data_IF_226203756005
#
_entry.id   IF_226203756005
#
_cell.length_a   1.000
_cell.length_b   1.000
_cell.length_c   1.000
_cell.angle_alpha   90.00
_cell.angle_beta   90.00
_cell.angle_gamma   90.00
#
_symmetry.space_group_name_H-M   'P 1'
#
loop_
_entity.id
_entity.type
_entity.pdbx_description
1 polymer ?
#
# COMPACT_ATOMS: atom_id res chain seq x y z
N UNK A 1 13.15 41.24 -12.12
CA UNK A 1 12.59 41.27 -10.34
C UNK A 1 12.39 39.69 -10.05
N UNK A 2 13.80 39.52 -9.17
CA UNK A 2 14.08 38.03 -8.97
C UNK A 2 13.18 37.28 -7.87
N UNK A 3 12.64 35.81 -7.45
CA UNK A 3 11.43 35.61 -7.00
C UNK A 3 12.45 34.62 -6.27
N UNK A 4 12.88 35.55 -4.86
CA UNK A 4 13.68 34.70 -3.71
C UNK A 4 12.59 34.01 -2.58
N UNK A 5 12.85 32.64 -3.19
CA UNK A 5 12.20 31.83 -2.01
C UNK A 5 12.77 32.27 -0.51
N UNK A 6 11.18 32.05 0.00
CA UNK A 6 12.00 32.61 1.62
C UNK A 6 12.71 31.59 2.18
N UNK A 7 13.91 31.94 2.58
CA UNK A 7 15.05 31.24 3.40
C UNK A 7 14.34 30.18 4.69
N UNK A 8 14.40 29.16 4.73
CA UNK A 8 13.67 28.50 5.54
C UNK A 8 14.13 28.76 7.25
N UNK A 9 13.47 29.07 7.85
CA UNK A 9 13.63 30.12 9.46
C UNK A 9 14.03 28.61 10.32
N UNK A 10 15.32 29.34 10.61
CA UNK A 10 15.66 28.29 11.56
C UNK A 10 15.15 28.12 13.38
N UNK A 11 13.72 27.54 12.97
CA UNK A 11 13.26 27.39 14.10
C UNK A 11 13.72 26.22 15.07
N UNK A 12 13.87 26.28 16.42
CA UNK A 12 14.05 25.58 17.46
C UNK A 12 13.17 24.42 17.32
N UNK A 13 13.81 23.45 17.34
CA UNK A 13 12.79 21.83 17.71
C UNK A 13 12.19 22.11 18.77
N UNK A 14 10.48 21.66 18.45
CA UNK A 14 9.38 22.20 19.39
C UNK A 14 9.37 20.75 20.11
N UNK A 15 9.39 19.94 19.91
CA UNK A 15 9.34 18.43 20.51
C UNK A 15 10.77 17.73 20.09
N UNK A 16 11.73 16.74 21.16
CA UNK A 16 12.77 15.95 20.86
C UNK A 16 12.67 15.01 19.80
N UNK A 17 11.27 15.18 19.05
CA UNK A 17 10.81 14.24 17.87
C UNK A 17 11.49 14.94 16.79
N UNK A 18 11.54 16.50 16.89
CA UNK A 18 11.43 17.11 15.75
C UNK A 18 13.34 17.28 14.87
N UNK A 19 14.11 16.74 16.50
CA UNK A 19 15.36 16.65 16.25
C UNK A 19 15.91 15.51 15.19
N UNK A 20 17.15 16.16 14.27
CA UNK A 20 17.63 15.19 13.15
C UNK A 20 17.94 13.73 13.50
N UNK A 21 17.96 12.94 12.60
CA UNK A 21 18.01 11.98 12.75
C UNK A 21 19.29 11.23 13.28
N UNK A 22 20.34 12.29 13.15
CA UNK A 22 21.99 11.83 13.99
C UNK A 22 22.01 11.84 15.24
N UNK A 23 20.57 12.26 15.96
CA UNK A 23 20.81 11.76 17.11
C UNK A 23 20.46 11.08 17.77
N UNK A 24 19.86 9.73 16.88
CA UNK A 24 20.23 8.58 17.29
C UNK A 24 20.73 7.58 17.31
N UNK A 25 21.59 6.44 18.19
CA UNK A 25 23.01 5.91 17.77
C UNK A 25 22.86 5.14 17.15
N UNK A 26 24.06 4.91 16.35
CA UNK A 26 24.48 4.86 15.32
C UNK A 26 23.69 5.11 13.99
N UNK A 27 23.09 6.56 13.82
CA UNK A 27 22.92 7.03 12.54
C UNK A 27 24.29 8.12 12.45
N UNK A 28 25.06 8.23 11.77
CA UNK A 28 26.28 8.53 11.31
C UNK A 28 25.85 9.65 10.17
N UNK A 29 26.86 10.14 9.68
CA UNK A 29 26.37 11.26 9.04
C UNK A 29 26.21 11.00 7.53
N UNK A 30 26.76 10.01 6.96
CA UNK A 30 26.58 9.06 5.83
C UNK A 30 25.38 8.19 5.72
N UNK A 31 25.30 7.95 6.87
CA UNK A 31 23.64 6.77 7.14
C UNK A 31 22.31 8.53 7.46
N UNK A 32 22.69 9.28 7.36
CA UNK A 32 21.73 10.51 7.60
C UNK A 32 21.26 10.68 6.01
N UNK A 33 22.30 11.17 4.85
CA UNK A 33 22.56 11.23 3.51
C UNK A 33 21.32 10.15 3.26
N UNK A 34 21.66 8.97 3.41
CA UNK A 34 20.59 7.87 2.81
C UNK A 34 19.00 7.64 3.39
N UNK A 35 19.35 8.07 4.64
CA UNK A 35 17.94 8.43 4.95
C UNK A 35 16.97 9.85 4.18
N UNK A 36 17.92 10.84 4.11
CA UNK A 36 17.31 11.75 3.43
C UNK A 36 16.88 11.59 2.13
N UNK A 37 17.52 10.60 1.39
CA UNK A 37 16.45 10.03 0.32
C UNK A 37 15.03 9.08 0.16
N UNK A 38 15.07 9.28 1.77
CA UNK A 38 13.77 8.41 1.70
C UNK A 38 12.49 9.46 2.28
N UNK A 39 13.09 10.85 2.50
CA UNK A 39 12.53 12.16 2.85
C UNK A 39 12.62 11.78 4.44
N UNK A 40 13.18 11.36 5.26
CA UNK A 40 13.91 10.83 6.83
C UNK A 40 14.28 12.14 7.25
N UNK A 41 13.97 13.44 7.57
CA UNK A 41 15.38 14.22 8.39
C UNK A 41 15.06 13.43 9.68
N UNK A 42 13.66 13.91 10.69
CA UNK A 42 13.68 13.75 11.78
C UNK A 42 13.49 12.22 12.44
N UNK A 43 13.70 12.69 13.88
CA UNK A 43 13.58 11.05 14.59
C UNK A 43 11.68 10.67 14.54
N UNK A 44 11.04 11.69 14.35
CA UNK A 44 9.27 12.07 14.01
C UNK A 44 9.28 11.03 12.93
N UNK A 45 9.97 11.68 11.89
CA UNK A 45 9.80 10.92 10.27
C UNK A 45 10.16 9.46 10.31
N UNK A 46 11.64 9.00 11.37
CA UNK A 46 11.33 7.62 11.15
C UNK A 46 11.07 6.80 11.98
N UNK A 47 10.29 7.10 13.51
CA UNK A 47 9.03 6.26 13.73
C UNK A 47 7.88 6.58 13.03
N UNK A 48 7.72 7.05 11.75
CA UNK A 48 6.31 6.98 10.63
C UNK A 48 7.24 6.16 9.79
N UNK A 49 7.99 5.67 9.31
CA UNK A 49 8.57 4.79 8.36
C UNK A 49 8.35 3.40 8.23
N UNK A 50 7.01 3.19 8.42
CA UNK A 50 6.12 1.80 8.80
C UNK A 50 6.66 0.69 7.85
N UNK A 51 6.73 -0.16 8.47
CA UNK A 51 6.96 -1.90 7.55
C UNK A 51 5.77 -2.05 6.66
N UNK A 52 6.04 -2.42 5.57
CA UNK A 52 5.32 -3.02 4.09
C UNK A 52 4.72 -3.95 4.69
N UNK A 53 5.40 -5.02 4.67
CA UNK A 53 5.48 -6.67 5.40
C UNK A 53 5.96 -7.03 6.54
N UNK A 54 5.82 -8.02 7.50
CA UNK A 54 6.38 -8.83 7.83
C UNK A 54 6.54 -10.70 7.30
N UNK A 55 7.47 -10.88 7.54
CA UNK A 55 8.28 -12.30 7.22
C UNK A 55 7.81 -13.10 8.41
N UNK A 56 7.27 -13.97 8.81
CA UNK A 56 6.70 -15.23 9.76
C UNK A 56 7.70 -15.97 10.01
N UNK A 57 8.82 -15.90 11.58
CA UNK A 57 9.62 -16.64 11.67
C UNK A 57 8.63 -18.20 12.43
N UNK A 58 7.77 -17.62 12.93
CA UNK A 58 6.99 -18.06 14.16
C UNK A 58 7.06 -19.54 13.83
N UNK A 59 6.94 -20.42 12.65
CA UNK A 59 6.78 -21.63 12.32
C UNK A 59 7.87 -22.83 11.80
N UNK A 60 8.63 -22.41 12.95
CA UNK A 60 9.88 -23.50 12.86
C UNK A 60 9.58 -24.96 12.38
N UNK A 61 9.81 -25.15 11.42
CA UNK A 61 9.71 -26.92 10.97
C UNK A 61 10.82 -27.44 11.03
N UNK A 62 11.50 -28.57 11.09
CA UNK A 62 12.88 -29.00 11.22
C UNK A 62 13.18 -29.47 10.05
N UNK A 63 14.50 -29.16 9.80
CA UNK A 63 14.84 -29.53 8.20
C UNK A 63 14.51 -30.97 7.50
N UNK A 64 14.28 -31.92 8.37
CA UNK A 64 13.80 -33.57 8.27
C UNK A 64 12.09 -33.10 7.96
N UNK A 65 11.67 -32.23 8.19
CA UNK A 65 10.13 -32.18 7.77
C UNK A 65 9.67 -31.04 6.67
N UNK A 66 10.98 -30.30 6.17
CA UNK A 66 10.98 -29.55 5.29
C UNK A 66 10.06 -30.00 4.03
N UNK A 67 8.68 -29.41 3.77
CA UNK A 67 8.29 -29.60 2.60
C UNK A 67 8.46 -28.59 1.24
N UNK A 68 8.75 -29.90 0.12
CA UNK A 68 8.77 -28.81 -1.35
C UNK A 68 8.16 -27.77 -1.83
N UNK A 69 8.15 -26.97 -2.48
CA UNK A 69 7.68 -25.53 -2.95
C UNK A 69 7.18 -24.72 -2.22
N UNK A 70 6.97 -24.97 -0.84
CA UNK A 70 6.66 -23.95 0.47
C UNK A 70 7.33 -23.52 0.80
N UNK A 71 7.28 -22.07 1.07
CA UNK A 71 8.26 -20.63 1.66
C UNK A 71 7.87 -21.58 3.68
N UNK A 72 8.92 -21.80 4.22
CA UNK A 72 9.13 -22.08 5.36
C UNK A 72 10.19 -21.62 6.39
N UNK A 73 10.31 -21.64 7.56
CA UNK A 73 11.29 -21.11 8.32
C UNK A 73 11.99 -22.81 9.20
N UNK A 74 13.08 -22.61 9.25
CA UNK A 74 13.94 -24.05 9.89
C UNK A 74 14.76 -22.96 11.41
N UNK A 75 15.10 -23.40 12.43
CA UNK A 75 16.40 -23.57 13.20
C UNK A 75 17.69 -24.39 12.93
N UNK A 76 19.02 -24.21 12.08
CA UNK A 76 19.51 -24.90 11.41
C UNK A 76 21.22 -24.29 12.24
N UNK A 77 21.97 -25.14 12.51
CA UNK A 77 23.68 -25.03 12.32
C UNK A 77 24.04 -25.27 11.04
N UNK A 78 24.90 -24.07 10.21
CA UNK A 78 25.66 -23.92 9.43
C UNK A 78 26.49 -25.16 9.35
N UNK A 79 26.56 -25.76 8.36
CA UNK A 79 27.90 -26.85 7.93
C UNK A 79 28.76 -25.92 7.27
N UNK A 80 29.08 -27.05 6.32
CA UNK A 80 30.51 -26.47 5.42
C UNK A 80 29.74 -25.25 4.21
N UNK A 81 30.39 -23.89 4.34
CA UNK A 81 29.92 -22.67 3.55
C UNK A 81 31.02 -22.87 1.71
N UNK A 82 30.55 -23.29 1.18
CA UNK A 82 30.96 -23.44 -0.51
C UNK A 82 30.62 -22.38 -1.23
N UNK A 83 31.38 -22.48 -1.80
CA UNK A 83 31.39 -21.27 -3.28
C UNK A 83 32.07 -21.84 -4.61
N UNK A 84 30.82 -21.61 -4.87
CA UNK A 84 31.21 -21.97 -6.72
C UNK A 84 31.26 -21.37 -8.12
N UNK A 85 31.56 -21.22 -9.53
CA UNK A 85 30.31 -21.16 -10.45
C UNK A 85 29.56 -21.62 -10.89
N UNK A 86 28.31 -22.03 -11.40
CA UNK A 86 27.27 -22.39 -11.87
C UNK A 86 28.57 -22.31 -13.48
N UNK A 87 27.67 -23.57 -14.43
CA UNK A 87 28.23 -23.93 -15.65
C UNK A 87 27.73 -22.43 -16.42
N UNK A 88 26.65 -21.57 -16.03
CA UNK A 88 26.37 -20.04 -16.88
C UNK A 88 27.35 -19.17 -16.09
N UNK A 89 28.68 -19.28 -15.41
CA UNK A 89 29.57 -18.20 -15.02
C UNK A 89 28.75 -17.70 -13.06
N UNK A 90 27.68 -17.74 -13.10
CA UNK A 90 27.51 -16.95 -11.89
C UNK A 90 28.12 -17.79 -10.94
N UNK A 91 28.70 -16.55 -9.94
CA UNK A 91 28.74 -17.24 -8.50
C UNK A 91 27.59 -17.63 -7.84
N UNK A 92 27.76 -18.51 -6.85
CA UNK A 92 27.00 -19.31 -6.33
C UNK A 92 27.45 -20.10 -4.60
N UNK A 93 26.91 -19.38 -3.82
CA UNK A 93 27.26 -19.55 -2.56
C UNK A 93 26.11 -20.99 -2.23
N UNK A 94 26.94 -21.77 -0.90
CA UNK A 94 26.32 -23.01 -1.00
C UNK A 94 26.61 -23.78 0.35
N UNK A 95 25.23 -23.75 1.42
CA UNK A 95 25.93 -24.14 2.58
C UNK A 95 25.01 -25.18 3.18
N UNK A 96 25.70 -26.05 3.81
CA UNK A 96 25.01 -27.12 4.36
C UNK A 96 24.37 -26.89 5.70
N UNK A 97 23.39 -27.45 6.05
CA UNK A 97 22.29 -26.94 7.07
C UNK A 97 22.48 -28.67 7.70
N UNK A 98 22.86 -28.55 8.85
CA UNK A 98 22.57 -29.59 10.33
C UNK A 98 21.35 -29.05 11.17
N UNK A 99 21.00 -30.06 11.57
CA UNK A 99 19.54 -29.87 12.23
C UNK A 99 19.81 -29.07 14.16
N UNK A 100 19.29 -28.46 15.09
CA UNK A 100 19.79 -27.85 16.25
C UNK A 100 20.20 -28.53 16.85
N UNK A 101 19.96 -29.88 16.85
CA UNK A 101 20.41 -30.83 17.73
C UNK A 101 22.00 -31.34 17.13
N UNK A 102 22.44 -31.22 16.10
CA UNK A 102 23.53 -31.20 15.54
C UNK A 102 23.67 -32.36 13.90
N UNK A 103 22.00 -33.04 14.37
CA UNK A 103 22.54 -34.07 13.49
C UNK A 103 22.38 -33.62 11.65
N UNK A 104 23.97 -34.21 10.97
CA UNK A 104 23.74 -33.82 9.74
C UNK A 104 22.23 -34.09 9.04
N UNK A 105 22.09 -32.99 7.70
CA UNK A 105 21.13 -33.45 6.75
C UNK A 105 21.46 -33.09 5.36
N UNK A 106 20.75 -33.87 4.36
CA UNK A 106 21.17 -33.60 2.86
C UNK A 106 20.57 -31.99 2.77
N UNK A 107 19.73 -31.12 3.83
CA UNK A 107 19.16 -29.72 3.55
C UNK A 107 20.10 -28.73 3.55
N UNK A 108 19.90 -28.25 1.98
CA UNK A 108 20.88 -27.26 1.86
C UNK A 108 20.72 -25.73 1.97
N UNK A 109 21.14 -24.49 2.05
CA UNK A 109 20.86 -23.17 1.68
C UNK A 109 21.73 -22.39 0.57
N UNK A 110 21.20 -22.16 -0.50
CA UNK A 110 22.20 -21.87 -1.84
C UNK A 110 21.68 -20.45 -2.24
N UNK A 111 22.54 -19.44 -2.43
CA UNK A 111 22.51 -18.35 -3.01
C UNK A 111 23.40 -17.70 -4.23
N UNK A 112 22.38 -17.57 -5.20
CA UNK A 112 23.04 -17.27 -6.98
C UNK A 112 23.23 -15.22 -6.34
N UNK A 113 24.72 -15.14 -6.82
CA UNK A 113 25.36 -14.13 -7.15
C UNK A 113 26.00 -13.41 -5.61
N UNK A 114 25.98 -13.74 -4.73
CA UNK A 114 26.18 -13.28 -3.09
C UNK A 114 27.28 -13.82 -2.68
N UNK A 115 28.38 -13.43 -2.59
CA UNK A 115 29.67 -14.12 -1.97
C UNK A 115 29.18 -13.80 -0.32
N UNK A 116 29.26 -12.51 -0.23
CA UNK A 116 28.73 -11.89 1.66
C UNK A 116 28.59 -13.07 2.24
N UNK A 117 27.15 -13.51 1.94
CA UNK A 117 27.20 -14.71 3.22
C UNK A 117 28.12 -15.25 3.78
N UNK A 118 29.35 -16.15 2.80
CA UNK A 118 30.75 -16.30 3.83
C UNK A 118 31.66 -15.39 4.56
N UNK A 119 31.31 -14.39 4.46
CA UNK A 119 31.43 -13.03 5.03
C UNK A 119 31.34 -13.21 6.47
N UNK A 120 29.93 -12.69 6.32
CA UNK A 120 29.06 -12.83 7.45
C UNK A 120 28.80 -13.61 8.41
N UNK A 121 28.97 -14.79 7.98
CA UNK A 121 28.45 -16.42 8.70
C UNK A 121 29.61 -17.51 8.73
N UNK A 122 29.91 -17.76 10.04
CA UNK A 122 30.86 -18.80 10.43
C UNK A 122 30.49 -20.34 10.22
N UNK A 123 31.12 -21.22 10.27
CA UNK A 123 31.06 -22.51 10.03
C UNK A 123 30.51 -23.01 11.47
N UNK A 124 29.33 -23.57 11.86
CA UNK A 124 29.17 -23.75 13.15
C UNK A 124 28.50 -23.12 14.02
N UNK A 125 27.89 -21.71 13.36
CA UNK A 125 26.66 -20.99 13.56
C UNK A 125 25.66 -21.18 13.66
N UNK A 126 24.85 -21.57 14.48
CA UNK A 126 23.50 -21.62 15.14
C UNK A 126 22.09 -19.83 13.83
N UNK A 127 22.03 -20.60 13.25
CA UNK A 127 20.70 -19.93 12.36
C UNK A 127 19.48 -20.10 12.23
N UNK A 128 18.41 -18.94 12.09
CA UNK A 128 17.21 -19.01 11.54
C UNK A 128 17.13 -18.69 9.87
N UNK A 129 16.70 -19.69 9.30
CA UNK A 129 16.44 -20.41 7.63
C UNK A 129 15.37 -20.01 7.77
N UNK A 130 14.93 -18.58 6.53
CA UNK A 130 13.60 -18.99 6.23
C UNK A 130 14.27 -18.75 4.58
N UNK A 131 12.67 -19.11 3.96
CA UNK A 131 12.68 -18.54 2.39
C UNK A 131 12.08 -20.31 1.64
N UNK A 132 11.99 -19.58 0.48
CA UNK A 132 11.27 -21.31 -0.25
C UNK A 132 12.12 -22.01 -0.54
N UNK A 133 11.51 -23.34 -0.13
CA UNK A 133 12.20 -24.83 -0.20
C UNK A 133 11.92 -25.13 -1.60
N UNK A 134 12.82 -26.22 -2.24
CA UNK A 134 12.36 -26.84 -3.66
C UNK A 134 13.12 -28.04 -3.85
N UNK A 135 13.19 -28.57 -4.85
CA UNK A 135 14.28 -29.82 -4.78
C UNK A 135 15.50 -29.18 -5.48
N UNK A 136 16.55 -29.78 -5.43
CA UNK A 136 17.47 -29.57 -6.39
C UNK A 136 18.20 -31.07 -6.40
N UNK A 137 17.94 -31.46 -8.32
CA UNK A 137 18.29 -33.08 -7.98
C UNK A 137 17.63 -33.78 -6.99
N UNK A 138 18.14 -35.09 -5.62
CA UNK A 138 17.52 -35.53 -5.06
C UNK A 138 17.16 -35.36 -3.37
N UNK A 139 17.77 -33.50 -3.21
CA UNK A 139 17.87 -33.24 -2.07
C UNK A 139 16.92 -31.66 -2.29
N UNK A 140 16.55 -31.46 -0.93
CA UNK A 140 15.80 -30.05 -0.54
C UNK A 140 17.39 -29.10 -0.20
N UNK A 141 16.21 -27.76 -0.61
CA UNK A 141 17.41 -26.55 -0.54
C UNK A 141 16.20 -25.55 -0.21
N UNK A 142 17.29 -25.17 0.23
CA UNK A 142 16.41 -23.13 0.40
C UNK A 142 16.94 -22.39 -0.95
N UNK A 143 16.39 -21.94 -1.83
CA UNK A 143 16.51 -21.26 -2.85
C UNK A 143 16.49 -19.34 -2.19
N UNK A 144 17.71 -18.56 -2.58
CA UNK A 144 18.16 -17.38 -1.69
C UNK A 144 16.92 -17.29 -0.57
N UNK A 145 17.61 -17.71 0.60
CA UNK A 145 17.06 -17.45 1.99
C UNK A 145 17.75 -16.26 2.80
N UNK A 146 16.83 -16.10 3.61
CA UNK A 146 17.17 -14.80 4.47
C UNK A 146 17.65 -16.09 5.34
N UNK A 147 19.06 -15.42 6.15
CA UNK A 147 20.03 -16.02 7.55
C UNK A 147 19.14 -14.76 8.48
N UNK A 148 18.78 -15.15 9.90
CA UNK A 148 19.42 -14.34 10.80
C UNK A 148 20.04 -14.70 11.87
N UNK A 149 20.93 -14.50 12.95
CA UNK A 149 22.13 -15.74 13.80
C UNK A 149 20.90 -15.98 14.57
N UNK A 150 20.86 -17.16 15.48
CA UNK A 150 20.11 -17.08 16.30
C UNK A 150 20.16 -16.60 17.69
N UNK A 151 21.38 -16.65 17.78
CA UNK A 151 22.37 -16.02 19.21
C UNK A 151 22.44 -14.36 19.25
N UNK A 152 22.07 -13.81 18.35
CA UNK A 152 21.98 -12.27 18.02
C UNK A 152 20.83 -11.56 19.05
N UNK A 153 21.88 -10.68 19.75
CA UNK A 153 20.48 -10.08 20.71
C UNK A 153 18.87 -10.17 20.14
N UNK A 154 17.85 -10.02 21.00
CA UNK A 154 16.32 -10.28 20.75
C UNK A 154 15.52 -8.97 20.37
N UNK A 155 16.29 -8.31 19.45
CA UNK A 155 15.51 -7.20 18.93
C UNK A 155 14.45 -7.71 18.11
N UNK A 156 14.72 -8.98 17.42
CA UNK A 156 13.46 -10.14 17.00
C UNK A 156 13.07 -10.86 18.28
N UNK A 157 12.92 -10.47 19.28
CA UNK A 157 11.70 -11.07 20.41
C UNK A 157 10.68 -11.47 19.61
N UNK A 158 9.90 -10.55 19.24
CA UNK A 158 8.77 -11.55 18.12
C UNK A 158 9.54 -12.28 17.08
N UNK A 159 8.10 -13.33 16.65
CA UNK A 159 8.53 -14.10 15.65
C UNK A 159 7.69 -13.36 14.45
N UNK A 160 7.93 -12.34 14.11
CA UNK A 160 6.98 -11.63 13.22
C UNK A 160 8.45 -10.47 12.88
N UNK A 161 9.27 -10.32 11.98
CA UNK A 161 10.06 -9.48 11.51
C UNK A 161 9.71 -8.88 10.37
N UNK A 162 9.46 -7.40 10.88
CA UNK A 162 9.36 -6.24 9.86
C UNK A 162 10.43 -6.13 8.64
N UNK A 163 9.52 -5.48 7.63
CA UNK A 163 10.25 -5.01 6.14
C UNK A 163 9.99 -3.90 5.83
N UNK A 164 10.89 -3.26 5.82
CA UNK A 164 10.97 -1.69 5.25
C UNK A 164 11.24 -1.40 3.64
N UNK A 165 10.66 -0.25 3.24
CA UNK A 165 11.01 0.46 2.34
C UNK A 165 12.64 0.66 2.48
N UNK A 166 13.43 0.80 1.63
CA UNK A 166 14.35 1.13 1.78
C UNK A 166 15.32 1.81 0.47
N UNK A 167 16.40 2.34 0.60
CA UNK A 167 17.39 2.93 -0.61
C UNK A 167 18.52 2.12 -0.38
N UNK A 168 19.29 2.24 -1.88
CA UNK A 168 20.39 1.64 -1.70
C UNK A 168 21.65 2.08 -1.29
N UNK A 169 22.07 0.83 -0.43
CA UNK A 169 23.36 1.54 0.53
C UNK A 169 22.53 1.19 2.09
N UNK A 170 21.56 1.15 2.57
CA UNK A 170 20.81 1.14 3.60
C UNK A 170 20.79 -0.95 3.95
N UNK A 171 21.08 -1.31 4.97
CA UNK A 171 21.08 -3.03 5.34
C UNK A 171 19.58 -2.87 6.16
N UNK A 172 18.97 -4.05 5.60
CA UNK A 172 17.36 -4.07 6.66
C UNK A 172 18.01 -4.53 7.89
N UNK A 173 18.69 -5.29 8.20
CA UNK A 173 18.93 -4.90 9.85
C UNK A 173 19.13 -3.75 10.12
N UNK A 174 20.00 -2.89 9.72
CA UNK A 174 20.53 -1.81 10.25
C UNK A 174 19.24 -0.93 10.09
N UNK A 175 18.43 -0.67 9.58
CA UNK A 175 16.99 0.13 9.53
C UNK A 175 16.32 -0.36 11.09
N UNK A 176 16.51 -1.48 10.97
CA UNK A 176 15.52 -2.41 12.22
C UNK A 176 16.09 -1.64 13.43
N UNK A 177 17.35 -1.82 13.49
CA UNK A 177 18.32 -1.09 14.83
C UNK A 177 18.35 -0.13 14.91
N UNK A 178 17.92 0.95 14.24
CA UNK A 178 17.95 1.98 14.14
C UNK A 178 16.42 2.49 15.02
N UNK A 179 15.71 1.88 14.28
CA UNK A 179 14.00 1.91 14.77
C UNK A 179 14.23 1.30 16.28
N UNK A 180 14.41 0.50 16.37
CA UNK A 180 14.31 -0.44 17.53
C UNK A 180 15.09 0.78 18.74
N UNK A 181 16.33 1.26 18.28
CA UNK A 181 17.33 2.46 19.28
C UNK A 181 15.61 3.57 19.57
N UNK A 182 15.53 3.78 18.35
CA UNK A 182 14.34 4.98 18.74
C UNK A 182 12.87 4.77 19.60
N UNK A 183 12.65 3.39 19.45
CA UNK A 183 11.11 3.15 20.01
C UNK A 183 11.64 2.52 21.61
N UNK A 184 12.60 1.79 21.65
CA UNK A 184 13.16 0.90 23.08
C UNK A 184 13.90 2.18 23.71
N UNK A 185 14.61 2.65 22.80
CA UNK A 185 15.85 3.86 23.37
C UNK A 185 16.76 2.57 23.73
N UNK A 186 18.01 2.91 24.68
CA UNK A 186 19.22 2.10 25.06
C UNK A 186 19.40 2.06 26.23
N UNK A 187 20.98 1.50 26.94
CA UNK A 187 21.33 1.82 28.28
C UNK A 187 21.69 2.63 28.95
N UNK A 188 21.44 3.70 28.84
CA UNK A 188 21.44 5.35 29.47
C UNK A 188 20.43 6.49 28.50
N UNK A 189 19.26 5.78 28.22
CA UNK A 189 18.16 6.49 27.06
C UNK A 189 16.89 6.13 27.23
N UNK A 190 15.87 6.40 27.60
CA UNK A 190 14.77 5.92 27.27
C UNK A 190 13.87 6.23 25.94
N UNK A 191 13.01 5.74 25.64
CA UNK A 191 12.46 5.36 24.05
C UNK A 191 12.19 6.29 23.96
N UNK A 192 11.64 6.74 22.48
CA UNK A 192 11.50 8.49 21.90
C UNK A 192 9.81 8.10 21.54
N UNK A 193 9.29 7.11 21.30
CA UNK A 193 7.89 6.13 20.99
C UNK A 193 7.01 6.82 22.25
N UNK A 194 6.96 7.53 23.71
CA UNK A 194 6.77 7.62 24.60
C UNK A 194 6.43 9.41 24.57
N UNK A 195 7.31 10.04 23.52
CA UNK A 195 7.36 11.22 23.55
C UNK A 195 6.11 12.13 22.60
N UNK A 196 6.11 10.85 21.72
CA UNK A 196 4.48 10.72 20.77
C UNK A 196 3.48 11.18 21.39
N UNK A 197 2.76 12.44 21.16
CA UNK A 197 1.60 13.01 22.16
C UNK A 197 0.62 11.88 21.39
N UNK A 198 -0.44 11.96 22.13
CA UNK A 198 -1.95 11.04 21.80
C UNK A 198 -2.71 11.59 21.30
N UNK A 199 -3.37 11.97 19.94
CA UNK A 199 -4.30 12.59 19.28
C UNK A 199 -5.80 12.22 19.51
N UNK A 200 -6.11 11.18 20.05
CA UNK A 200 -7.42 10.44 20.25
C UNK A 200 -7.57 10.37 21.97
N UNK A 201 -8.79 11.44 22.47
CA UNK A 201 -9.64 11.73 23.73
C UNK A 201 -9.99 9.89 24.28
N UNK A 202 -9.45 9.58 25.64
CA UNK A 202 -9.38 8.37 26.35
C UNK A 202 -10.52 7.64 26.39
N UNK A 203 -11.83 8.22 26.11
CA UNK A 203 -13.41 8.06 25.90
C UNK A 203 -13.42 7.52 24.24
N UNK A 204 -12.71 7.73 23.08
CA UNK A 204 -12.75 7.36 21.66
C UNK A 204 -11.80 6.43 21.80
N UNK A 205 -10.66 6.07 22.06
CA UNK A 205 -9.89 4.56 22.39
C UNK A 205 -10.91 3.61 23.10
N UNK A 206 -10.78 4.08 24.19
CA UNK A 206 -12.05 2.83 25.01
C UNK A 206 -13.40 2.11 24.33
N UNK A 207 -13.94 3.35 23.85
CA UNK A 207 -15.61 2.93 23.33
C UNK A 207 -14.94 2.21 21.82
N UNK A 208 -13.86 2.43 21.47
CA UNK A 208 -13.21 1.78 20.26
C UNK A 208 -12.36 0.48 20.31
N UNK A 209 -12.19 0.32 21.84
CA UNK A 209 -11.01 -0.81 21.96
C UNK A 209 -9.82 -0.41 21.27
N UNK A 210 -9.35 0.73 21.22
CA UNK A 210 -7.64 1.19 20.59
C UNK A 210 -6.78 1.40 21.57
N UNK A 211 -5.41 0.83 20.96
CA UNK A 211 -4.45 1.22 22.03
C UNK A 211 -4.11 2.54 21.65
N UNK A 212 -3.02 3.25 22.83
CA UNK A 212 -2.45 4.54 22.77
C UNK A 212 -1.43 4.36 21.92
N UNK A 213 -1.03 5.38 20.72
CA UNK A 213 0.02 6.04 19.89
C UNK A 213 1.20 4.79 20.22
N UNK A 214 1.54 5.42 21.56
CA UNK A 214 3.24 4.87 21.68
C UNK A 214 3.22 2.87 21.35
N UNK A 215 2.46 2.47 22.36
CA UNK A 215 1.97 1.15 22.05
C UNK A 215 1.43 0.72 20.54
N UNK A 216 0.64 1.27 20.00
CA UNK A 216 0.73 1.31 18.85
C UNK A 216 1.81 1.65 17.69
N UNK A 217 2.53 2.29 17.82
CA UNK A 217 3.43 2.54 16.88
C UNK A 217 4.82 1.26 17.43
N UNK A 218 4.88 1.42 18.67
CA UNK A 218 6.09 -0.14 19.38
C UNK A 218 5.21 -1.53 18.56
N UNK A 219 4.49 -2.03 18.67
CA UNK A 219 3.47 -3.04 18.42
C UNK A 219 3.22 -3.25 16.54
N UNK A 220 3.73 -1.95 15.70
CA UNK A 220 3.69 -2.01 14.58
C UNK A 220 4.83 -2.22 13.92
N UNK A 221 6.17 -1.67 14.74
CA UNK A 221 7.53 -2.04 14.44
C UNK A 221 7.94 -3.38 14.72
N UNK A 222 7.94 -3.48 15.96
CA UNK A 222 8.04 -4.64 16.71
C UNK A 222 7.18 -5.93 17.50
N UNK A 223 6.11 -6.23 17.15
CA UNK A 223 4.97 -6.68 17.74
C UNK A 223 5.10 -8.23 18.21
N UNK A 224 4.69 -8.53 19.42
CA UNK A 224 4.78 -9.61 20.16
C UNK A 224 4.05 -10.97 19.63
N UNK A 225 2.94 -10.33 18.81
CA UNK A 225 2.16 -11.27 17.86
C UNK A 225 1.37 -10.56 17.03
N UNK A 226 0.38 -11.89 16.20
CA UNK A 226 -0.28 -11.20 15.50
C UNK A 226 -1.36 -10.41 15.83
N UNK A 227 -1.98 -10.18 16.85
CA UNK A 227 -3.20 -10.00 17.37
C UNK A 227 -2.90 -8.29 17.54
N UNK A 228 -1.96 -8.24 18.21
CA UNK A 228 -0.98 -6.75 19.06
C UNK A 228 -1.20 -6.20 17.59
N UNK A 229 0.02 -6.98 16.36
CA UNK A 229 -0.16 -6.09 15.40
C UNK A 229 -1.24 -6.02 14.65
N UNK A 230 -2.25 -6.68 14.69
CA UNK A 230 -3.20 -6.03 13.99
C UNK A 230 -4.27 -4.92 14.73
N UNK A 231 -4.49 -5.09 16.23
CA UNK A 231 -5.03 -3.56 17.28
C UNK A 231 -3.87 -2.40 17.12
N UNK A 232 -2.39 -2.70 16.46
CA UNK A 232 -2.03 -1.46 15.76
C UNK A 232 -2.15 -0.58 14.96
N UNK A 233 -2.50 -1.92 14.18
CA UNK A 233 -2.81 -1.49 12.56
C UNK A 233 -4.13 -0.72 12.27
N UNK A 234 -4.56 -0.92 12.92
CA UNK A 234 -6.32 -0.87 13.28
C UNK A 234 -6.42 0.47 14.15
N UNK A 235 -5.18 0.66 15.21
CA UNK A 235 -5.09 2.02 15.78
C UNK A 235 -4.90 2.56 14.27
N UNK A 236 -3.54 2.91 13.77
CA UNK A 236 -3.06 3.81 12.77
C UNK A 236 -3.85 3.96 11.72
N UNK A 237 -4.79 3.37 11.35
CA UNK A 237 -5.73 3.17 10.23
C UNK A 237 -6.81 3.94 10.26
N UNK A 238 -7.81 3.94 11.89
CA UNK A 238 -8.48 4.32 12.17
C UNK A 238 -7.85 5.88 12.70
N UNK A 239 -7.31 6.40 12.89
CA UNK A 239 -6.25 7.72 13.08
C UNK A 239 -6.32 8.36 11.75
N UNK A 240 -5.50 7.63 10.75
CA UNK A 240 -5.80 8.28 9.10
C UNK A 240 -7.04 8.45 8.78
N UNK A 241 -8.15 7.90 8.99
CA UNK A 241 -9.58 7.90 8.53
C UNK A 241 -10.06 8.85 9.33
N UNK A 242 -9.64 8.80 10.70
CA UNK A 242 -10.80 9.90 11.15
C UNK A 242 -9.79 11.78 10.43
N UNK A 243 -8.38 11.69 10.83
CA UNK A 243 -8.34 12.86 10.16
C UNK A 243 -9.31 13.26 9.09
N UNK A 244 -9.01 11.97 7.80
CA UNK A 244 -8.98 12.71 6.25
C UNK A 244 -11.31 12.80 6.49
N UNK A 245 -11.78 12.16 7.31
CA UNK A 245 -13.60 12.31 7.54
C UNK A 245 -13.25 13.95 8.79
N UNK A 246 -12.57 14.24 9.33
CA UNK A 246 -12.31 15.95 9.88
C UNK A 246 -11.99 16.95 8.85
N UNK A 247 -11.40 16.59 8.28
CA UNK A 247 -10.87 17.67 7.36
C UNK A 247 -12.34 17.81 6.27
N UNK A 248 -13.29 16.56 5.76
CA UNK A 248 -13.94 16.50 5.18
C UNK A 248 -15.29 17.22 5.80
N UNK A 249 -14.85 17.14 7.05
CA UNK A 249 -16.19 17.61 8.03
C UNK A 249 -15.87 18.75 8.21
N UNK A 250 -15.28 19.77 8.32
CA UNK A 250 -14.75 20.97 8.45
C UNK A 250 -14.80 21.59 6.82
N UNK A 251 -14.63 21.31 6.06
CA UNK A 251 -14.83 21.62 4.72
C UNK A 251 -16.03 22.06 4.36
N UNK A 252 -16.74 21.03 4.80
CA UNK A 252 -18.52 20.67 4.53
C UNK A 252 -18.84 22.18 5.33
N UNK A 253 -18.83 21.93 6.76
CA UNK A 253 -18.87 23.45 7.52
C UNK A 253 -18.77 24.33 7.13
N UNK A 254 -17.02 25.06 6.69
CA UNK A 254 -16.89 26.25 6.36
C UNK A 254 -18.03 26.55 5.29
N UNK A 255 -18.22 25.47 3.89
CA UNK A 255 -18.83 25.47 2.83
C UNK A 255 -20.27 25.49 3.14
N UNK A 256 -21.25 25.09 4.04
CA UNK A 256 -22.42 25.14 4.21
C UNK A 256 -22.75 26.41 5.57
N UNK A 257 -21.80 27.09 5.96
CA UNK A 257 -21.44 28.31 7.01
C UNK A 257 -21.58 29.95 5.48
N UNK A 258 -20.77 29.57 4.70
CA UNK A 258 -20.47 30.50 3.72
C UNK A 258 -21.82 30.85 2.48
N UNK A 259 -22.22 29.37 2.36
CA UNK A 259 -23.18 29.01 1.14
C UNK A 259 -24.67 29.98 1.63
N UNK A 260 -24.80 30.87 1.14
CA UNK A 260 -26.32 31.15 0.69
C UNK A 260 -27.06 30.42 -0.41
N UNK A 261 -28.09 29.93 -0.82
CA UNK A 261 -28.92 29.41 -1.94
C UNK A 261 -30.32 30.39 -1.60
N UNK A 262 -31.03 30.18 -2.83
CA UNK A 262 -32.09 30.78 -2.96
C UNK A 262 -33.13 29.24 -2.87
N UNK A 263 -34.12 29.37 -1.95
CA UNK A 263 -35.37 27.89 -1.96
C UNK A 263 -35.90 28.11 -3.23
N UNK A 264 -35.66 26.95 -3.77
CA UNK A 264 -36.43 26.28 -5.08
C UNK A 264 -37.41 25.19 -4.34
N UNK A 265 -38.86 25.80 -3.55
CA UNK A 265 -40.22 25.21 -3.82
C UNK A 265 -40.83 24.68 -5.00
N UNK A 266 -41.16 23.20 -5.42
CA UNK A 266 -41.93 22.95 -6.40
C UNK A 266 -43.04 22.70 -5.78
N UNK A 267 -44.11 22.87 -6.39
CA UNK A 267 -45.67 22.99 -5.82
C UNK A 267 -46.18 21.42 -5.86
N UNK A 268 -46.96 20.58 -5.10
CA UNK A 268 -46.89 19.17 -5.39
C UNK A 268 -47.73 18.53 -6.53
N UNK A 269 -48.81 20.07 -6.85
CA UNK A 269 -49.80 19.84 -8.17
C UNK A 269 -49.28 19.92 -9.70
N UNK A 270 -47.58 20.99 -9.54
CA UNK A 270 -46.90 20.81 -10.69
C UNK A 270 -46.46 19.43 -10.86
N UNK A 271 -45.58 18.84 -9.94
CA UNK A 271 -44.92 17.44 -9.51
C UNK A 271 -45.60 16.68 -10.12
N UNK A 272 -47.02 16.42 -9.44
CA UNK A 272 -47.59 15.44 -9.87
C UNK A 272 -48.32 15.62 -11.42
N UNK A 273 -48.37 16.17 -12.11
CA UNK A 273 -49.13 16.28 -13.10
C UNK A 273 -48.01 15.93 -14.07
N UNK A 274 -46.75 16.53 -13.72
CA UNK A 274 -45.49 15.93 -14.39
C UNK A 274 -45.30 14.64 -14.05
N UNK A 275 -45.32 13.99 -13.31
CA UNK A 275 -45.42 12.63 -12.91
C UNK A 275 -46.00 11.70 -13.89
N UNK A 276 -47.45 12.39 -13.70
CA UNK A 276 -48.46 11.53 -14.72
C UNK A 276 -48.68 11.57 -15.96
N UNK A 277 -47.71 12.52 -16.64
CA UNK A 277 -46.92 12.41 -18.26
C UNK A 277 -46.03 11.28 -18.44
N UNK A 278 -45.79 10.60 -17.28
CA UNK A 278 -44.70 9.58 -17.42
C UNK A 278 -45.43 8.23 -17.93
N UNK A 279 -45.16 7.21 -18.85
CA UNK A 279 -45.75 6.24 -19.79
C UNK A 279 -45.13 5.51 -18.65
N UNK A 280 -44.70 5.35 -17.06
CA UNK A 280 -44.48 4.66 -16.11
C UNK A 280 -44.48 4.81 -15.06
N UNK A 281 -44.99 4.11 -14.27
CA UNK A 281 -44.79 4.52 -12.41
C UNK A 281 -43.48 4.25 -11.86
N UNK A 282 -43.21 6.02 -11.76
CA UNK A 282 -41.54 5.17 -10.60
C UNK A 282 -41.61 4.47 -9.24
N UNK A 283 -40.50 3.89 -9.39
CA UNK A 283 -39.85 2.71 -8.45
C UNK A 283 -39.77 3.24 -6.89
N UNK A 284 -39.92 3.25 -6.07
CA UNK A 284 -39.71 3.60 -4.61
C UNK A 284 -38.43 3.91 -4.19
N UNK A 285 -37.59 3.69 -5.35
CA UNK A 285 -35.97 4.27 -4.67
C UNK A 285 -36.09 5.66 -5.89
N UNK A 286 -36.84 5.79 -7.21
CA UNK A 286 -37.18 7.17 -7.79
C UNK A 286 -38.05 7.82 -6.83
N UNK A 287 -38.82 7.65 -6.19
CA UNK A 287 -39.67 8.53 -5.45
C UNK A 287 -39.20 8.97 -4.26
N UNK A 288 -38.50 7.96 -3.49
CA UNK A 288 -37.53 8.57 -2.14
C UNK A 288 -36.25 9.83 -3.02
N UNK A 289 -35.63 9.15 -4.22
CA UNK A 289 -34.98 10.28 -4.40
C UNK A 289 -35.38 11.53 -5.25
N UNK A 290 -36.68 11.45 -5.77
CA UNK A 290 -37.18 12.91 -5.92
C UNK A 290 -37.66 13.12 -4.75
N UNK A 291 -38.17 12.94 -3.86
CA UNK A 291 -38.23 13.91 -2.20
C UNK A 291 -37.64 13.97 -1.82
N UNK A 292 -36.30 13.66 -1.54
CA UNK A 292 -34.91 14.29 -1.08
C UNK A 292 -34.33 15.10 -1.74
N UNK A 293 -34.42 15.34 -3.33
CA UNK A 293 -34.24 16.59 -3.93
C UNK A 293 -34.72 17.62 -3.32
N UNK A 294 -36.65 17.46 -3.43
CA UNK A 294 -37.32 19.04 -3.24
C UNK A 294 -37.26 19.25 -1.97
N UNK A 295 -36.74 18.39 -1.08
CA UNK A 295 -36.19 18.38 0.28
C UNK A 295 -35.11 19.38 0.57
N UNK A 296 -33.98 19.11 -0.63
CA UNK A 296 -32.59 19.79 -0.39
C UNK A 296 -32.60 20.97 -1.66
N UNK A 297 -33.44 20.75 -2.20
CA UNK A 297 -33.75 22.27 -3.16
C UNK A 297 -34.80 23.11 -2.06
N UNK A 298 -35.53 22.75 -0.91
CA UNK A 298 -36.02 23.87 -0.10
C UNK A 298 -35.31 24.35 0.61
N UNK A 299 -34.32 24.38 0.80
CA UNK A 299 -33.28 24.78 1.30
C UNK A 299 -32.26 26.10 1.20
N UNK A 300 -32.36 26.70 2.40
CA UNK A 300 -30.92 27.86 1.87
C UNK A 300 -29.68 27.86 1.66
N UNK A 301 -29.18 26.46 1.87
CA UNK A 301 -27.97 26.11 1.42
C UNK A 301 -28.35 25.04 -0.13
N UNK A 302 -27.01 25.34 -0.97
CA UNK A 302 -26.80 24.48 -2.26
C UNK A 302 -27.19 22.92 -2.16
N UNK A 303 -27.80 22.64 -3.18
CA UNK A 303 -27.79 21.20 -3.02
C UNK A 303 -26.28 20.37 -3.28
N UNK A 304 -25.67 19.75 -3.07
CA UNK A 304 -24.24 19.37 -3.18
C UNK A 304 -24.32 17.38 -3.04
N UNK A 305 -25.61 16.90 -3.97
CA UNK A 305 -26.51 15.99 -3.95
C UNK A 305 -25.71 15.11 -4.88
N UNK A 306 -24.56 13.10 -5.11
CA UNK A 306 -24.49 13.05 -6.23
C UNK A 306 -25.38 11.52 -6.09
N UNK A 307 -26.40 11.40 -7.31
CA UNK A 307 -26.60 10.00 -7.50
C UNK A 307 -26.20 9.16 -8.88
N UNK A 308 -26.40 7.87 -7.91
CA UNK A 308 -25.09 7.05 -8.52
C UNK A 308 -26.63 6.30 -9.35
N UNK A 309 -26.31 5.87 -10.59
CA UNK A 309 -27.24 4.48 -11.49
C UNK A 309 -26.44 3.36 -11.28
N UNK A 310 -26.89 2.28 -10.85
CA UNK A 310 -26.18 0.89 -11.37
C UNK A 310 -26.32 0.45 -12.56
N UNK A 311 -26.47 0.60 -13.61
CA UNK A 311 -26.97 -0.10 -15.12
C UNK A 311 -27.30 -1.14 -14.97
N UNK A 312 -28.68 -1.58 -14.81
CA UNK A 312 -28.77 -2.33 -15.16
C UNK A 312 -28.64 -2.89 -16.87
N UNK A 313 -28.46 -4.41 -16.80
CA UNK A 313 -27.97 -5.18 -18.43
C UNK A 313 -29.73 -5.07 -19.08
N UNK A 314 -30.58 -4.27 -19.92
CA UNK A 314 -31.36 -4.69 -20.94
C UNK A 314 -31.66 -2.88 -21.27
N UNK A 315 -31.62 -2.37 -22.37
CA UNK A 315 -32.17 -1.32 -23.46
C UNK A 315 -33.32 -1.88 -23.63
N UNK A 316 -34.47 -0.34 -23.49
CA UNK A 316 -33.90 0.43 -24.50
C UNK A 316 -33.11 1.42 -24.16
N UNK A 317 -33.74 2.76 -24.60
CA UNK A 317 -32.99 4.03 -24.54
C UNK A 317 -34.19 5.18 -24.10
N UNK A 318 -33.44 5.48 -22.61
CA UNK A 318 -34.54 6.55 -21.79
C UNK A 318 -33.15 7.56 -21.47
N UNK A 319 -34.04 8.62 -22.20
CA UNK A 319 -33.17 9.93 -21.22
C UNK A 319 -33.79 11.33 -21.91
N UNK A 320 -35.41 11.46 -21.85
CA UNK A 320 -35.33 12.71 -21.80
C UNK A 320 -35.49 13.06 -20.32
N UNK A 321 -35.26 14.24 -20.15
CA UNK A 321 -35.05 14.84 -18.72
C UNK A 321 -34.93 16.52 -18.85
N UNK A 322 -36.04 16.75 -18.46
CA UNK A 322 -36.41 18.51 -18.57
C UNK A 322 -35.30 19.38 -17.71
N UNK A 323 -34.90 20.48 -18.76
CA UNK A 323 -34.78 21.50 -17.73
C UNK A 323 -35.39 22.13 -16.71
N UNK A 324 -35.08 21.93 -15.16
CA UNK A 324 -36.43 22.25 -14.45
C UNK A 324 -35.84 24.01 -14.55
N UNK A 325 -37.09 24.56 -14.79
CA UNK A 325 -37.13 25.95 -14.27
C UNK A 325 -38.19 26.19 -13.77
N UNK A 326 -37.77 26.75 -12.48
CA UNK A 326 -39.37 27.53 -11.57
C UNK A 326 -39.82 28.67 -12.43
N UNK A 327 -41.05 28.77 -12.73
CA UNK A 327 -41.54 29.48 -13.47
C UNK A 327 -42.10 30.92 -12.66
N UNK A 328 -41.68 30.52 -11.72
CA UNK A 328 -41.97 31.31 -10.11
C UNK A 328 -40.23 31.90 -9.61
N UNK A 329 -39.32 31.31 -10.07
CA UNK A 329 -38.09 32.02 -9.96
C UNK A 329 -37.14 32.19 -10.85
N UNK A 330 -36.47 33.19 -11.54
CA UNK A 330 -35.42 33.57 -12.52
C UNK A 330 -34.04 32.72 -11.87
N UNK A 331 -33.95 31.51 -12.15
CA UNK A 331 -33.13 30.49 -12.29
C UNK A 331 -32.48 29.75 -13.21
N UNK A 332 -31.56 30.25 -13.75
CA UNK A 332 -30.76 29.80 -15.54
C UNK A 332 -30.05 28.12 -14.58
N UNK A 333 -30.91 27.19 -15.22
CA UNK A 333 -29.47 25.81 -15.21
C UNK A 333 -28.37 25.74 -16.00
N UNK A 334 -27.37 25.53 -15.97
CA UNK A 334 -26.34 25.46 -17.00
C UNK A 334 -25.85 23.78 -16.53
N UNK A 335 -26.01 22.83 -17.83
CA UNK A 335 -25.13 21.95 -18.08
C UNK A 335 -23.76 21.51 -18.46
N UNK A 336 -22.88 20.88 -17.57
CA UNK A 336 -21.52 20.52 -17.96
C UNK A 336 -22.05 18.94 -18.03
N UNK A 337 -21.04 18.45 -19.89
CA UNK A 337 -20.36 17.65 -20.29
C UNK A 337 -19.82 17.36 -20.66
N UNK A 338 -18.88 15.62 -20.40
CA UNK A 338 -17.05 15.80 -20.57
C UNK A 338 -16.90 15.87 -22.20
N UNK A 339 -17.81 15.93 -23.13
CA UNK A 339 -17.52 15.60 -24.26
C UNK A 339 -18.67 16.27 -25.23
N UNK A 340 -17.86 16.94 -26.77
CA UNK A 340 -19.33 17.68 -27.41
C UNK A 340 -20.51 16.84 -27.85
N UNK A 341 -19.89 15.79 -28.37
CA UNK A 341 -20.64 14.56 -28.89
C UNK A 341 -21.73 14.44 -27.73
N UNK A 342 -22.01 14.70 -26.32
CA UNK A 342 -23.15 14.26 -25.41
C UNK A 342 -23.64 15.51 -25.50
N UNK A 343 -23.47 16.56 -25.91
CA UNK A 343 -24.52 17.65 -26.59
C UNK A 343 -25.51 17.25 -27.66
N UNK A 344 -25.32 17.00 -28.47
CA UNK A 344 -25.87 17.08 -29.75
C UNK A 344 -27.63 16.27 -29.41
N UNK A 345 -27.10 15.16 -29.43
CA UNK A 345 -28.33 14.33 -29.07
C UNK A 345 -29.34 14.76 -28.22
N UNK A 346 -29.31 16.29 -26.98
CA UNK A 346 -29.78 16.41 -26.22
C UNK A 346 -30.69 17.72 -26.58
N UNK A 347 -30.55 17.79 -27.96
CA UNK A 347 -31.36 19.04 -28.53
C UNK A 347 -31.97 18.98 -30.01
N UNK A 348 -32.06 17.86 -30.60
CA UNK A 348 -32.51 17.65 -32.01
C UNK A 348 -33.36 15.98 -31.89
N UNK A 349 -34.12 15.81 -31.48
CA UNK A 349 -36.05 15.41 -31.38
C UNK A 349 -37.21 15.78 -30.39
N UNK A 350 -37.57 17.00 -31.39
CA UNK A 350 -38.93 17.03 -30.60
C UNK A 350 -39.38 18.01 -31.10
N UNK A 351 -40.20 17.82 -32.56
CA UNK A 351 -41.21 19.07 -32.66
C UNK A 351 -42.11 17.86 -33.91
N UNK A 352 -43.25 18.01 -34.10
CA UNK A 352 -44.05 18.39 -35.15
C UNK A 352 -45.03 19.74 -34.36
N UNK A 353 -45.30 20.87 -35.48
CA UNK A 353 -46.39 21.42 -35.83
C UNK A 353 -47.64 21.83 -34.69
N UNK A 354 -47.55 22.97 -34.20
CA UNK A 354 -47.83 24.33 -34.48
C UNK A 354 -47.94 26.02 -34.25
N UNK A 355 -48.38 26.53 -34.90
CA UNK A 355 -48.75 28.13 -34.88
C UNK A 355 -47.31 29.00 -35.69
N UNK A 356 -47.83 29.83 -35.98
CA UNK A 356 -47.03 31.34 -35.36
C UNK A 356 -46.01 31.64 -36.27
N UNK A 357 -45.98 32.21 -37.74
CA UNK A 357 -44.99 32.99 -38.76
C UNK A 357 -45.14 34.75 -38.12
N UNK A 358 -44.03 34.63 -38.21
CA UNK A 358 -43.53 36.32 -38.47
C UNK A 358 -41.91 36.22 -38.78
N UNK A 359 -41.36 36.80 -39.09
CA UNK A 359 -39.68 37.04 -40.51
C UNK A 359 -39.33 38.57 -40.18
N UNK A 360 -38.20 38.28 -41.08
CA UNK A 360 -37.10 39.33 -41.19
C UNK A 360 -36.16 39.32 -40.31
N UNK A 361 -35.10 40.47 -40.28
CA UNK A 361 -34.10 39.74 -41.65
C UNK A 361 -32.54 39.43 -41.41
N UNK A 362 -31.47 39.23 -42.31
CA UNK A 362 -30.28 38.84 -42.09
C UNK A 362 -29.08 38.99 -41.87
N UNK A 363 -27.96 38.92 -41.69
CA UNK A 363 -26.56 39.47 -42.56
C UNK A 363 -25.89 40.72 -41.69
N UNK A 364 -24.62 40.23 -41.54
CA UNK A 364 -23.59 39.70 -42.31
C UNK A 364 -22.72 39.58 -41.12
N UNK A 365 -21.67 38.24 -41.86
CA UNK A 365 -20.11 37.72 -41.92
C UNK A 365 -18.83 38.70 -41.25
N UNK A 366 -18.12 37.74 -40.31
CA UNK A 366 -16.80 38.23 -39.85
C UNK A 366 -16.07 36.92 -39.99
N UNK A 367 -14.61 36.85 -40.50
CA UNK A 367 -13.77 35.63 -41.49
C UNK A 367 -13.27 35.08 -40.41
N UNK A 368 -12.99 34.17 -40.76
CA UNK A 368 -11.70 33.07 -39.55
C UNK A 368 -10.36 33.11 -40.28
N UNK A 369 -9.07 33.62 -39.48
CA UNK A 369 -8.20 32.83 -40.41
C UNK A 369 -7.34 31.78 -39.38
N UNK A 370 -6.31 31.25 -39.75
CA UNK A 370 -5.25 30.35 -39.12
C UNK A 370 -4.30 30.97 -39.88
N UNK A 371 -3.01 30.56 -38.73
CA UNK A 371 -1.60 29.73 -39.57
C UNK A 371 -1.04 28.84 -38.76
N UNK A 372 -0.55 28.29 -39.81
CA UNK A 372 0.72 27.08 -39.87
C UNK A 372 2.07 27.02 -38.30
N UNK A 373 2.50 25.43 -38.02
CA UNK A 373 3.75 25.51 -37.55
C UNK A 373 4.44 25.48 -38.71
N UNK A 374 5.83 25.23 -38.34
CA UNK A 374 7.23 24.27 -38.54
C UNK A 374 7.45 23.04 -37.84
N UNK A 375 8.31 22.03 -38.40
CA UNK A 375 9.12 21.12 -37.70
C UNK A 375 10.44 20.93 -37.74
N UNK A 376 10.81 20.55 -36.44
CA UNK A 376 12.37 19.49 -36.59
C UNK A 376 12.85 18.79 -35.06
N UNK A 377 13.23 18.48 -35.02
CA UNK A 377 14.01 16.93 -35.53
C UNK A 377 14.10 15.86 -34.53
N UNK A 378 14.45 14.69 -34.75
CA UNK A 378 15.20 13.89 -34.64
C UNK A 378 16.67 13.22 -34.51
N UNK A 379 17.02 12.82 -33.46
CA UNK A 379 18.01 12.01 -33.24
C UNK A 379 18.40 10.54 -33.01
N UNK A 380 18.79 9.72 -33.16
CA UNK A 380 18.98 8.06 -33.17
C UNK A 380 20.67 7.70 -32.67
N UNK A 381 20.51 6.80 -31.53
CA UNK A 381 21.40 5.87 -31.41
C UNK A 381 20.95 4.44 -31.10
N UNK A 382 21.04 3.34 -31.42
CA UNK A 382 21.35 2.28 -30.59
C UNK A 382 22.23 0.81 -31.62
N UNK A 383 23.18 0.15 -31.14
CA UNK A 383 24.19 -0.85 -31.98
C UNK A 383 23.97 -1.90 -31.19
N UNK A 384 24.26 -3.22 -31.95
CA UNK A 384 24.24 -4.50 -31.59
C UNK A 384 26.13 -4.59 -31.12
N UNK A 385 25.85 -5.78 -30.76
CA UNK A 385 27.01 -6.95 -31.03
C UNK A 385 26.44 -8.16 -30.17
N UNK A 386 26.67 -9.45 -31.04
CA UNK A 386 26.85 -10.64 -31.05
C UNK A 386 28.07 -11.61 -30.38
N UNK A 387 27.80 -12.96 -30.42
CA UNK A 387 28.50 -13.97 -29.87
C UNK A 387 28.46 -14.33 -28.65
N UNK A 388 28.81 -15.61 -28.39
CA UNK A 388 28.93 -16.76 -29.58
C UNK A 388 30.10 -18.28 -28.61
N UNK A 389 29.26 -19.36 -29.61
CA UNK A 389 30.02 -20.76 -29.33
C UNK A 389 29.91 -21.93 -28.04
N UNK A 390 29.93 -22.92 -28.67
CA UNK A 390 30.46 -24.58 -28.14
C UNK A 390 31.10 -24.26 -26.87
N UNK A 391 31.19 -25.83 -25.55
CA UNK A 391 30.83 -26.79 -26.07
C UNK A 391 30.91 -28.06 -24.74
N UNK A 392 29.83 -28.94 -24.57
CA UNK A 392 29.48 -30.09 -25.03
C UNK A 392 30.10 -31.12 -23.77
N UNK A 393 29.77 -32.24 -23.70
CA UNK A 393 30.47 -33.44 -22.99
C UNK A 393 31.11 -33.27 -21.99
N UNK A 394 30.93 -34.64 -20.59
CA UNK A 394 30.39 -35.82 -20.43
C UNK A 394 31.34 -36.24 -18.94
N UNK A 395 30.73 -37.14 -18.33
CA UNK A 395 30.16 -38.06 -18.23
C UNK A 395 29.89 -39.15 -16.97
N UNK A 396 29.07 -39.99 -16.46
CA UNK A 396 29.03 -41.20 -15.89
C UNK A 396 30.34 -41.45 -14.30
N UNK A 397 29.66 -42.26 -13.28
CA UNK A 397 28.13 -43.09 -13.00
C UNK A 397 28.93 -43.75 -11.64
N UNK A 398 27.80 -44.08 -10.69
CA UNK A 398 28.36 -45.41 -10.14
C UNK A 398 28.63 -45.05 -8.71
N UNK A 399 28.17 -45.81 -7.81
CA UNK A 399 27.10 -46.96 -6.91
C UNK A 399 27.39 -47.27 -5.30
N UNK A 400 26.41 -47.93 -4.87
CA UNK A 400 26.22 -48.86 -3.86
C UNK A 400 26.46 -48.21 -2.66
N UNK A 401 25.74 -48.25 -1.33
CA UNK A 401 24.69 -49.29 -1.10
C UNK A 401 25.08 -49.71 0.64
N UNK A 402 23.79 -50.58 0.67
CA UNK A 402 23.37 -51.26 2.15
C UNK A 402 23.21 -50.36 3.17
N UNK A 403 21.69 -50.96 3.97
CA UNK A 403 21.47 -51.08 5.25
C UNK A 403 22.53 -51.74 6.24
N UNK A 404 22.23 -52.23 7.31
CA UNK A 404 20.48 -52.33 8.18
C UNK A 404 20.55 -51.38 9.21
N UNK A 405 19.20 -51.41 10.28
CA UNK A 405 17.57 -52.20 10.05
C UNK A 405 17.31 -51.73 11.64
N UNK A 406 16.18 -52.35 12.21
CA UNK A 406 15.68 -52.22 13.78
C UNK A 406 15.36 -50.48 14.24
N UNK A 407 14.46 -50.16 14.93
CA UNK A 407 13.99 -50.61 16.26
C UNK A 407 12.05 -49.76 15.96
N UNK A 408 11.46 -51.10 16.84
CA UNK A 408 9.69 -50.26 16.99
C UNK A 408 9.56 -49.74 18.32
N UNK A 409 9.09 -48.49 18.60
CA UNK A 409 8.33 -48.45 19.57
C UNK A 409 7.62 -47.14 19.85
N UNK A 410 6.65 -46.43 19.66
CA UNK A 410 4.94 -47.04 20.57
C UNK A 410 4.05 -46.29 19.83
N UNK A 411 3.06 -46.17 20.55
CA UNK A 411 1.75 -45.54 20.38
C UNK A 411 0.85 -44.42 20.84
N UNK A 412 0.35 -42.92 20.57
CA UNK A 412 -0.80 -42.61 20.48
C UNK A 412 -1.29 -41.62 22.29
N UNK A 413 -1.74 -40.91 22.30
CA UNK A 413 -2.73 -40.71 21.77
C UNK A 413 -2.88 -39.13 21.16
N UNK A 414 -4.12 -38.80 21.01
CA UNK A 414 -4.50 -37.15 20.11
C UNK A 414 -5.19 -36.62 21.27
N UNK A 415 -5.41 -35.46 21.67
CA UNK A 415 -6.21 -34.93 22.23
C UNK A 415 -7.25 -33.68 21.43
N UNK A 416 -8.27 -34.24 20.92
CA UNK A 416 -8.85 -32.77 20.56
C UNK A 416 -9.61 -32.16 21.66
N UNK A 417 -10.10 -31.10 21.32
CA UNK A 417 -11.25 -30.41 21.99
C UNK A 417 -11.97 -29.69 20.97
N UNK A 418 -13.34 -28.75 21.43
CA UNK A 418 -13.81 -28.06 20.40
C UNK A 418 -13.97 -26.90 20.02
#
# INVERSE_FOLDING_TARGET
>A
MTSTLPKVANERPASSLDFPVTRVPGIGAESAKLLERMNIHTIGDLLWHLPTRFDDFSKFVPLRRLVANATQTAIATLGRISQRRTATGKLMTEAELAEEDGTPTDVRATWFGRAFVKETHREGERVRVSGKVRFFGRALQFSQPTLERADAEAVHTGRLVPVYPLTEGIKPGQMRRWLHTAIEGGPRRTGLVSEVPEPLPGAIRERHGLPDIASALRQVHFPDDVERLFAARRRLAFDELLVLQLALAQRRARWTAQASALPLRAGDEEVSRWIGELPFALTGAQRRSLDEIRADLARRVPMSRRASRRPRMRRPRLWHRPSFSPSSTRGRSRRSSPTAARRTPCLLRASPATAGARSWPASPTVRSTSPSAPTRSSRSASRSKDSGWRSSTSSTASASGSGPRFERKGRAPTRTFC
#
